data_IF_206014594390
#
_entry.id   IF_206014594390
#
_cell.length_a   1.000
_cell.length_b   1.000
_cell.length_c   1.000
_cell.angle_alpha   90.00
_cell.angle_beta   90.00
_cell.angle_gamma   90.00
#
_symmetry.space_group_name_H-M   'P 1'
#
loop_
_entity.id
_entity.type
_entity.pdbx_description
1 polymer ?
#
# COMPACT_ATOMS: atom_id res chain seq x y z
N UNK A 1 -18.42 -7.29 8.20
CA UNK A 1 -17.65 -5.84 8.26
C UNK A 1 -16.80 -5.28 6.71
N UNK A 2 -15.40 -5.90 6.39
CA UNK A 2 -15.57 -5.56 5.53
C UNK A 2 -15.83 -5.28 4.13
N UNK A 3 -16.72 -6.15 3.62
CA UNK A 3 -17.36 -6.67 2.49
C UNK A 3 -18.52 -5.64 3.05
N UNK A 4 -18.73 -5.41 3.60
CA UNK A 4 -20.36 -4.27 3.93
C UNK A 4 -19.93 -2.93 3.73
N UNK A 5 -18.17 -2.74 4.25
CA UNK A 5 -17.11 -1.37 4.17
C UNK A 5 -17.33 -0.64 2.83
N UNK A 6 -16.88 -1.60 2.07
CA UNK A 6 -16.44 -1.28 0.91
C UNK A 6 -17.49 -1.02 -0.54
N UNK A 7 -19.16 -1.88 0.39
CA UNK A 7 -19.67 -0.93 -0.63
C UNK A 7 -20.53 0.19 -0.14
N UNK A 8 -19.99 0.79 0.78
CA UNK A 8 -20.69 2.55 1.46
C UNK A 8 -19.80 2.65 1.11
N UNK A 9 -18.16 2.76 1.31
CA UNK A 9 -16.90 3.27 0.69
C UNK A 9 -16.19 2.21 -0.05
N UNK A 10 -16.02 2.77 -1.03
CA UNK A 10 -15.58 2.37 -2.65
C UNK A 10 -14.39 2.22 -2.64
N UNK A 11 -14.05 3.67 -1.99
CA UNK A 11 -12.53 3.76 -2.17
C UNK A 11 -11.84 3.88 -1.23
N UNK A 12 -10.49 2.75 -1.58
CA UNK A 12 -9.51 2.00 -1.00
C UNK A 12 -7.90 2.77 -0.86
N UNK A 13 -7.75 3.60 0.25
CA UNK A 13 -6.10 3.48 0.93
C UNK A 13 -5.31 2.40 0.72
N UNK A 14 -4.43 1.89 0.36
CA UNK A 14 -3.40 0.92 0.81
C UNK A 14 -2.30 0.95 1.19
N UNK A 15 -1.79 0.31 2.00
CA UNK A 15 -0.36 0.89 2.74
C UNK A 15 0.30 -0.91 3.01
N UNK A 16 1.51 -0.70 2.72
CA UNK A 16 1.97 -2.11 3.06
C UNK A 16 3.60 -2.17 3.72
N UNK A 17 3.86 -3.19 4.57
CA UNK A 17 5.21 -3.20 5.41
C UNK A 17 5.73 -4.01 5.33
N UNK A 18 7.30 -4.05 4.67
CA UNK A 18 8.23 -5.01 4.32
C UNK A 18 9.24 -5.08 5.14
N UNK A 19 10.49 -6.05 5.18
CA UNK A 19 11.64 -5.71 5.86
C UNK A 19 12.66 -4.90 4.99
N UNK A 20 11.76 -3.80 4.93
CA UNK A 20 12.91 -2.92 4.26
C UNK A 20 13.48 -3.46 2.25
N UNK A 21 14.33 -3.11 2.18
CA UNK A 21 14.90 -3.38 0.58
C UNK A 21 16.42 -3.91 0.57
N UNK A 22 16.75 -5.17 0.23
CA UNK A 22 17.64 -6.44 -0.02
C UNK A 22 18.52 -5.73 -1.36
N UNK A 23 17.66 -6.42 -2.52
CA UNK A 23 18.33 -5.75 -3.58
C UNK A 23 18.38 -4.56 -3.93
N UNK A 24 19.61 -3.92 -4.16
CA UNK A 24 19.50 -2.14 -4.44
C UNK A 24 20.06 -2.35 -5.69
N UNK A 25 20.07 -1.59 -6.55
CA UNK A 25 20.37 -0.63 -8.25
C UNK A 25 21.91 -0.28 -7.47
N UNK A 26 22.92 -0.02 -8.41
CA UNK A 26 24.30 1.24 -7.98
C UNK A 26 23.89 2.13 -8.13
N UNK A 27 24.21 3.32 -7.36
CA UNK A 27 23.97 4.87 -7.19
C UNK A 27 24.25 5.21 -9.14
N UNK A 28 24.63 4.76 -9.41
CA UNK A 28 24.79 5.11 -10.99
C UNK A 28 23.41 4.99 -12.08
N UNK A 29 22.84 3.83 -11.66
CA UNK A 29 21.71 3.32 -12.07
C UNK A 29 20.29 3.90 -11.67
N UNK A 30 20.25 4.65 -10.11
CA UNK A 30 19.56 4.99 -9.92
C UNK A 30 19.30 6.78 -10.07
N UNK A 31 20.37 7.12 -10.65
CA UNK A 31 20.68 8.46 -11.28
C UNK A 31 20.05 8.57 -12.50
N UNK A 32 20.14 7.68 -13.43
CA UNK A 32 19.62 7.47 -14.52
C UNK A 32 17.95 7.32 -14.76
N UNK A 33 17.49 6.84 -13.26
CA UNK A 33 16.09 7.09 -13.19
C UNK A 33 15.14 6.17 -14.30
N UNK A 34 15.60 4.88 -15.29
CA UNK A 34 15.38 4.40 -15.90
C UNK A 34 14.31 3.55 -15.19
N UNK A 35 12.62 3.71 -15.73
CA UNK A 35 11.36 3.25 -15.75
C UNK A 35 11.77 1.52 -15.39
N UNK A 36 12.18 0.94 -16.50
CA UNK A 36 11.94 -0.38 -16.65
C UNK A 36 13.33 -1.03 -15.47
N UNK A 37 14.28 -0.36 -15.07
CA UNK A 37 15.04 -0.70 -13.99
C UNK A 37 14.42 -0.47 -12.79
N UNK A 38 13.78 0.68 -12.93
CA UNK A 38 13.39 0.71 -11.18
C UNK A 38 11.99 -0.36 -11.04
N UNK A 39 11.39 -0.66 -11.50
CA UNK A 39 10.55 -1.71 -11.82
C UNK A 39 11.29 -3.21 -11.60
N UNK A 40 12.21 -3.50 -12.46
CA UNK A 40 13.21 -4.85 -12.02
C UNK A 40 13.54 -5.01 -10.68
N UNK A 41 14.40 -3.86 -10.40
CA UNK A 41 14.34 -3.80 -8.93
C UNK A 41 13.73 -3.84 -8.00
N UNK A 42 12.23 -2.94 -8.27
CA UNK A 42 11.19 -3.28 -7.37
C UNK A 42 10.88 -4.58 -7.18
N UNK A 43 10.43 -5.33 -8.52
CA UNK A 43 9.88 -6.67 -8.21
C UNK A 43 10.71 -7.73 -8.04
N UNK A 44 12.22 -7.76 -7.73
CA UNK A 44 13.03 -8.62 -7.13
C UNK A 44 12.92 -8.44 -5.70
N UNK A 45 12.58 -7.28 -4.79
CA UNK A 45 12.54 -7.44 -3.73
C UNK A 45 11.18 -7.66 -3.25
N UNK A 46 10.21 -7.75 -4.05
CA UNK A 46 8.87 -7.94 -3.40
C UNK A 46 8.00 -9.58 -4.13
N UNK A 47 9.26 -10.29 -5.19
CA UNK A 47 9.17 -11.17 -5.18
C UNK A 47 10.09 -12.46 -4.16
N UNK A 48 11.01 -11.60 -3.53
CA UNK A 48 12.12 -12.14 -2.29
C UNK A 48 11.64 -11.97 -1.08
N UNK A 49 11.14 -10.92 -0.70
CA UNK A 49 10.38 -10.51 0.93
C UNK A 49 9.05 -10.33 0.76
N UNK A 50 8.74 -11.17 2.30
CA UNK A 50 7.46 -11.44 2.79
C UNK A 50 6.65 -10.23 3.25
N UNK A 51 5.49 -9.60 3.45
CA UNK A 51 4.74 -8.71 3.51
C UNK A 51 4.36 -8.82 5.47
N UNK A 52 4.96 -7.88 5.89
CA UNK A 52 4.70 -7.95 7.38
C UNK A 52 3.13 -7.44 7.83
N UNK A 53 2.68 -6.70 7.06
CA UNK A 53 1.60 -6.09 7.27
C UNK A 53 0.57 -5.28 6.13
N UNK A 54 -0.27 -5.22 5.79
CA UNK A 54 -1.12 -4.86 5.12
C UNK A 54 -2.10 -4.05 5.95
N UNK A 55 -2.06 -2.53 5.51
CA UNK A 55 -3.22 -1.56 5.92
C UNK A 55 -4.40 -1.16 5.33
N UNK A 56 -5.47 -1.13 5.09
CA UNK A 56 -6.59 -0.87 4.22
C UNK A 56 -7.36 0.47 4.81
N UNK A 57 -7.69 0.99 4.26
CA UNK A 57 -8.55 1.99 4.98
C UNK A 57 -9.34 3.09 3.69
N UNK A 58 -10.36 2.44 4.04
CA UNK A 58 -12.18 2.57 2.88
C UNK A 58 -12.40 4.14 3.69
N UNK A 59 -12.51 4.81 2.53
CA UNK A 59 -13.77 5.72 2.61
C UNK A 59 -14.46 6.02 1.34
N UNK A 60 -15.75 7.27 1.54
CA UNK A 60 -16.57 7.45 0.46
C UNK A 60 -15.84 8.27 -0.25
N UNK A 61 -16.39 9.22 -1.06
CA UNK A 61 -16.12 10.20 -2.43
C UNK A 61 -15.87 11.39 -1.81
N UNK A 62 -16.37 11.79 -0.23
CA UNK A 62 -16.18 12.79 0.47
C UNK A 62 -15.06 12.61 1.45
N UNK A 63 -14.53 11.00 1.98
CA UNK A 63 -13.57 11.50 2.57
C UNK A 63 -13.87 10.73 4.23
N UNK A 64 -15.14 10.26 4.10
CA UNK A 64 -16.19 9.86 5.14
C UNK A 64 -15.18 8.50 5.18
N UNK A 65 -14.75 7.64 6.72
CA UNK A 65 -14.28 6.87 7.08
C UNK A 65 -15.60 5.84 7.65
N UNK A 66 -15.53 4.10 7.33
CA UNK A 66 -16.38 3.31 8.00
C UNK A 66 -16.41 3.59 9.48
N UNK A 67 -17.96 3.91 9.91
CA UNK A 67 -18.10 3.54 11.83
C UNK A 67 -17.76 2.22 12.34
N UNK A 68 -17.63 0.82 11.57
CA UNK A 68 -17.37 -0.07 11.89
C UNK A 68 -18.45 -0.60 13.32
N UNK A 69 -19.75 0.03 13.15
CA UNK A 69 -20.37 -0.11 14.66
C UNK A 69 -19.75 0.31 15.50
N UNK A 70 -18.91 0.97 15.52
CA UNK A 70 -18.15 1.53 16.75
C UNK A 70 -18.65 3.05 17.22
N UNK A 71 -18.78 3.15 18.13
CA UNK A 71 -19.34 4.96 18.81
C UNK A 71 -18.08 5.75 18.63
N UNK A 72 -16.88 5.45 18.22
CA UNK A 72 -15.57 6.35 17.80
C UNK A 72 -15.35 6.41 16.18
N UNK A 73 -15.78 7.39 15.78
CA UNK A 73 -15.35 7.66 14.46
C UNK A 73 -14.29 8.52 13.93
N UNK A 74 -13.10 7.74 14.11
CA UNK A 74 -12.10 8.72 13.63
C UNK A 74 -12.11 9.44 12.51
N UNK A 75 -12.14 10.69 12.24
CA UNK A 75 -11.23 11.98 11.26
C UNK A 75 -10.35 12.25 11.21
#
# INVERSE_FOLDING_TARGET
MIKEAILRHPFISIDTEFLGTIIKPSKQVIREGNLIINYHYMKLNVDVLQIIQLGLSPSDAWGNLPDFDSPFSYV
#
